data_IF_499754691436
#
_entry.id   IF_499754691436
#
_cell.length_a   1.000
_cell.length_b   1.000
_cell.length_c   1.000
_cell.angle_alpha   90.00
_cell.angle_beta   90.00
_cell.angle_gamma   90.00
#
_symmetry.space_group_name_H-M   'P 1'
#
loop_
_entity.id
_entity.type
_entity.pdbx_description
1 polymer ?
#
# COMPACT_ATOMS: atom_id res chain seq x y z
N UNK A 1 13.25 -10.34 1.36
CA UNK A 1 12.00 -10.33 2.30
C UNK A 1 11.05 -9.65 1.70
N UNK A 2 9.44 -10.16 2.00
CA UNK A 2 8.47 -9.35 1.18
C UNK A 2 8.06 -8.45 1.98
N UNK A 3 7.65 -7.45 0.73
CA UNK A 3 7.78 -6.13 0.98
C UNK A 3 5.95 -5.87 0.65
N UNK A 4 4.82 -5.29 1.35
CA UNK A 4 4.05 -4.56 0.86
C UNK A 4 3.62 -3.08 0.75
N UNK A 5 3.48 -2.40 -0.40
CA UNK A 5 3.22 -1.23 -0.44
C UNK A 5 1.71 -0.42 -0.14
N UNK A 6 1.28 0.17 0.82
CA UNK A 6 -0.07 0.74 0.87
C UNK A 6 -0.03 2.13 0.12
N UNK A 7 -1.46 2.75 -0.23
CA UNK A 7 -1.61 3.39 -1.15
C UNK A 7 -0.84 5.27 -0.89
N UNK A 8 -0.35 5.17 0.49
CA UNK A 8 0.57 6.42 1.16
C UNK A 8 1.88 6.43 0.73
N UNK A 9 2.24 4.94 0.09
CA UNK A 9 3.60 5.05 -0.16
C UNK A 9 3.72 5.12 -1.43
N UNK A 10 2.97 4.19 -2.80
CA UNK A 10 2.97 4.51 -4.00
C UNK A 10 2.73 6.43 -4.13
N UNK A 11 1.99 6.94 -3.81
CA UNK A 11 1.86 8.20 -4.06
C UNK A 11 2.49 9.14 -3.39
N UNK A 12 3.57 9.00 -2.54
CA UNK A 12 4.60 9.52 -2.33
C UNK A 12 5.82 9.15 -3.50
N UNK A 13 6.05 8.15 -4.08
CA UNK A 13 6.50 7.63 -4.96
C UNK A 13 6.15 8.24 -6.11
N UNK A 14 5.52 8.77 -6.52
CA UNK A 14 4.28 9.20 -7.64
C UNK A 14 4.89 10.32 -7.84
N UNK A 15 4.51 11.05 -6.81
CA UNK A 15 5.06 12.67 -6.50
C UNK A 15 6.43 13.13 -6.35
N UNK A 16 7.02 11.94 -6.27
CA UNK A 16 8.91 12.44 -5.68
C UNK A 16 9.08 12.71 -4.43
N UNK A 17 8.22 12.18 -3.78
CA UNK A 17 8.37 12.91 -2.65
C UNK A 17 9.07 12.23 -1.22
N UNK A 18 10.17 13.11 -1.10
CA UNK A 18 11.39 11.89 -0.34
C UNK A 18 11.47 12.20 1.10
N UNK A 19 11.78 11.35 2.27
CA UNK A 19 12.63 10.33 1.64
C UNK A 19 11.94 8.73 1.17
N UNK A 20 10.08 9.23 1.13
CA UNK A 20 10.09 7.93 0.64
C UNK A 20 9.98 7.37 -0.58
N UNK A 21 9.85 8.38 -2.08
CA UNK A 21 9.97 8.13 -2.94
C UNK A 21 11.41 7.31 -3.92
N UNK A 22 12.23 8.49 -3.33
CA UNK A 22 13.44 7.21 -3.60
C UNK A 22 13.91 5.48 -2.54
N UNK A 23 13.33 5.15 -1.57
CA UNK A 23 13.34 3.76 -0.92
C UNK A 23 12.54 2.92 -1.67
N UNK A 24 11.46 3.41 -1.81
CA UNK A 24 10.07 3.08 -2.91
C UNK A 24 11.17 2.49 -4.33
N UNK A 25 11.76 3.45 -4.72
CA UNK A 25 12.36 3.53 -6.06
C UNK A 25 13.47 1.94 -6.02
N UNK A 26 14.25 2.13 -4.90
CA UNK A 26 15.23 0.96 -4.77
C UNK A 26 14.71 -0.44 -4.54
N UNK A 27 13.32 -0.10 -3.89
CA UNK A 27 12.70 -1.20 -4.02
C UNK A 27 12.38 -2.12 -5.16
N UNK A 28 11.84 -1.23 -5.83
CA UNK A 28 11.05 -1.53 -6.86
C UNK A 28 12.39 -2.21 -7.98
N UNK A 29 13.39 -1.64 -8.11
CA UNK A 29 14.89 -2.09 -8.39
C UNK A 29 15.23 -3.55 -8.60
N UNK A 30 15.23 -4.28 -6.87
CA UNK A 30 15.72 -4.95 -6.30
C UNK A 30 14.56 -6.16 -6.45
N UNK A 31 13.28 -6.07 -6.05
CA UNK A 31 11.88 -7.08 -5.56
C UNK A 31 10.58 -6.40 -6.63
N UNK A 32 10.01 -7.44 -6.21
CA UNK A 32 8.65 -6.85 -6.61
C UNK A 32 7.67 -7.19 -5.55
N UNK A 33 7.36 -5.68 -5.05
CA UNK A 33 6.45 -5.67 -3.56
C UNK A 33 5.12 -6.00 -4.29
N UNK A 34 4.54 -6.36 -2.95
CA UNK A 34 2.63 -6.80 -3.14
C UNK A 34 2.32 -5.66 -3.07
N UNK A 35 0.99 -5.13 -3.71
CA UNK A 35 0.17 -4.16 -3.82
C UNK A 35 -1.56 -4.70 -3.27
N UNK A 36 -2.21 -4.77 -2.44
CA UNK A 36 -3.71 -4.69 -2.78
C UNK A 36 -4.61 -3.67 -3.86
N UNK A 37 -5.23 -4.85 -4.25
CA UNK A 37 -5.91 -3.48 -5.57
C UNK A 37 -7.05 -2.97 -4.35
N UNK A 38 -6.99 -3.15 -3.10
CA UNK A 38 -8.15 -2.47 -2.70
C UNK A 38 -7.19 -0.55 -2.89
N UNK A 39 -6.03 -0.83 -2.68
CA UNK A 39 -4.83 0.20 -2.35
C UNK A 39 -4.47 0.72 -3.45
N UNK A 40 -4.86 0.10 -4.77
CA UNK A 40 -4.66 0.32 -6.47
C UNK A 40 -5.81 1.55 -6.60
N UNK A 41 -7.28 0.82 -6.30
CA UNK A 41 -8.02 1.62 -6.45
C UNK A 41 -7.92 2.87 -5.61
N UNK A 42 -7.57 2.96 -4.79
CA UNK A 42 -7.23 4.10 -3.88
C UNK A 42 -6.27 5.20 -4.22
N UNK A 43 -5.34 4.68 -5.14
CA UNK A 43 -4.23 5.31 -5.58
C UNK A 43 -4.96 5.56 -6.78
N UNK A 44 -5.91 4.54 -8.25
CA UNK A 44 -6.70 5.53 -9.01
C UNK A 44 -6.96 6.84 -8.68
N UNK A 45 -8.23 6.80 -7.45
CA UNK A 45 -9.16 7.76 -7.09
C UNK A 45 -7.61 8.84 -7.10
N UNK A 46 -7.17 8.78 -6.04
CA UNK A 46 -6.21 10.30 -5.47
C UNK A 46 -5.49 11.39 -7.08
N UNK A 47 -5.01 9.69 -7.69
CA UNK A 47 -3.93 10.30 -9.47
C UNK A 47 -5.24 11.18 -10.20
N UNK A 48 -6.43 10.37 -10.49
CA UNK A 48 -7.42 11.04 -11.43
C UNK A 48 -8.49 12.24 -10.52
N UNK A 49 -7.81 12.34 -9.59
CA UNK A 49 -8.76 14.17 -8.72
C UNK A 49 -7.64 14.94 -9.13
N UNK A 50 -6.53 14.56 -9.06
CA UNK A 50 -5.53 15.31 -8.91
C UNK A 50 -4.45 15.72 -10.52
N UNK A 51 -5.17 14.84 -11.19
CA UNK A 51 -4.16 14.75 -12.72
C UNK A 51 -4.91 14.22 -13.91
N UNK A 52 -6.16 13.86 -13.50
CA UNK A 52 -7.11 13.52 -15.04
C UNK A 52 -7.31 12.01 -15.00
N UNK A 53 -8.10 11.51 -15.74
CA UNK A 53 -8.49 10.33 -16.15
C UNK A 53 -7.13 9.10 -16.83
N UNK A 54 -6.50 9.74 -17.95
CA UNK A 54 -5.55 9.37 -18.66
C UNK A 54 -4.58 9.13 -17.25
N UNK A 55 -4.21 10.07 -16.56
CA UNK A 55 -2.85 9.31 -15.64
C UNK A 55 -3.34 8.50 -15.01
N UNK A 56 -4.24 8.37 -14.34
CA UNK A 56 -5.03 7.30 -13.33
C UNK A 56 -4.98 5.76 -14.14
N UNK A 57 -5.18 5.73 -15.37
CA UNK A 57 -5.36 4.84 -16.19
C UNK A 57 -3.74 4.39 -16.50
N UNK A 58 -3.03 5.16 -16.81
CA UNK A 58 -1.53 4.95 -17.36
C UNK A 58 -0.67 4.70 -16.11
N UNK A 59 -1.20 5.32 -14.68
CA UNK A 59 -0.64 4.72 -13.12
C UNK A 59 -0.81 2.96 -13.07
N UNK A 60 -2.00 3.17 -12.92
CA UNK A 60 -2.50 1.65 -12.08
C UNK A 60 -1.73 0.77 -13.14
N UNK A 61 -2.00 0.81 -14.69
CA UNK A 61 -1.42 -0.04 -15.65
C UNK A 61 0.03 -0.43 -15.36
N UNK A 62 0.81 0.67 -15.15
CA UNK A 62 2.10 1.01 -14.53
C UNK A 62 2.70 -0.16 -13.73
N UNK A 63 1.96 0.13 -12.50
CA UNK A 63 2.37 -0.57 -11.16
C UNK A 63 2.00 -2.15 -11.61
N UNK A 64 1.24 -2.48 -11.84
CA UNK A 64 0.93 -4.03 -12.30
C UNK A 64 2.19 -4.64 -13.08
N UNK A 65 2.88 -3.66 -13.68
CA UNK A 65 4.54 -4.12 -14.41
C UNK A 65 5.21 -4.21 -13.07
N UNK A 66 5.25 -3.91 -12.02
CA UNK A 66 6.50 -3.47 -10.98
C UNK A 66 6.03 -3.85 -10.25
N UNK A 67 4.89 -4.14 -9.66
CA UNK A 67 4.32 -4.93 -8.15
C UNK A 67 3.38 -6.51 -8.47
N UNK A 68 3.08 -6.74 -7.41
CA UNK A 68 1.92 -7.93 -7.90
C UNK A 68 0.98 -7.67 -7.12
N UNK A 69 0.00 -7.18 -7.85
CA UNK A 69 -1.31 -7.01 -7.56
C UNK A 69 -2.12 -7.74 -7.22
N UNK A 70 -2.62 -8.01 -5.49
CA UNK A 70 -3.16 -9.17 -5.36
C UNK A 70 -4.96 -8.47 -5.13
N UNK A 71 -5.65 -9.53 -5.75
CA UNK A 71 -7.42 -9.17 -5.63
C UNK A 71 -7.61 -9.91 -4.19
N UNK A 72 -7.89 -9.18 -3.34
CA UNK A 72 -8.45 -10.13 -2.00
C UNK A 72 -9.65 -10.85 -1.95
N UNK A 73 -9.53 -12.35 -1.57
CA UNK A 73 -10.40 -13.06 -1.23
C UNK A 73 -11.56 -13.08 -0.32
N UNK A 74 -12.20 -13.63 -0.18
CA UNK A 74 -13.26 -13.67 1.12
C UNK A 74 -12.96 -13.26 2.38
N UNK A 75 -11.82 -14.08 2.44
CA UNK A 75 -10.68 -14.50 3.83
C UNK A 75 -10.17 -13.15 4.07
N UNK A 76 -9.44 -13.05 2.99
CA UNK A 76 -8.47 -11.48 2.99
C UNK A 76 -10.00 -10.18 3.73
N UNK A 77 -11.21 -10.31 2.96
CA UNK A 77 -11.77 -9.08 3.44
C UNK A 77 -12.07 -9.24 5.01
N UNK A 78 -12.40 -10.59 5.55
CA UNK A 78 -12.60 -10.57 7.05
C UNK A 78 -11.58 -10.86 7.73
N UNK A 79 -10.21 -10.98 7.07
CA UNK A 79 -9.25 -10.22 8.43
C UNK A 79 -9.15 -9.06 8.25
N UNK A 80 -8.97 -7.73 7.36
CA UNK A 80 -9.25 -6.69 7.25
C UNK A 80 -10.54 -6.12 7.95
N UNK A 81 -11.67 -6.98 8.39
CA UNK A 81 -13.01 -6.33 8.82
C UNK A 81 -12.53 -6.48 10.28
N UNK A 82 -11.77 -7.53 10.84
CA UNK A 82 -10.97 -7.79 12.28
C UNK A 82 -10.05 -6.18 12.99
N UNK A 83 -9.30 -6.61 11.59
CA UNK A 83 -8.49 -5.03 12.10
C UNK A 83 -9.55 -4.14 11.96
N UNK A 84 -9.96 -3.84 11.22
CA UNK A 84 -11.12 -2.33 11.56
C UNK A 84 -11.57 -2.45 12.74
N UNK A 85 -12.39 -3.28 12.93
CA UNK A 85 -12.96 -3.55 14.26
C UNK A 85 -12.12 -2.74 15.59
N UNK A 86 -10.70 -3.49 15.58
CA UNK A 86 -9.90 -2.64 16.60
C UNK A 86 -9.35 -1.69 16.70
N UNK A 87 -9.39 -1.30 14.74
CA UNK A 87 -8.42 -0.27 14.67
C UNK A 87 -8.98 1.15 14.47
N UNK A 88 -9.30 2.60 14.21
CA UNK A 88 -9.62 3.44 14.46
C UNK A 88 -8.92 4.06 12.92
N UNK A 89 -8.92 3.23 12.04
CA UNK A 89 -8.08 3.85 10.73
C UNK A 89 -9.35 3.03 9.64
N UNK A 90 -9.16 3.86 8.19
CA UNK A 90 -9.73 3.60 7.19
C UNK A 90 -9.89 2.21 6.41
N UNK A 91 -10.57 1.60 5.86
CA UNK A 91 -10.97 0.30 5.57
C UNK A 91 -10.00 -0.25 4.27
N UNK A 92 -9.22 1.16 3.44
CA UNK A 92 -8.58 0.59 2.37
C UNK A 92 -7.12 -0.06 3.27
N UNK A 93 -7.05 1.01 4.65
CA UNK A 93 -5.70 1.04 5.31
C UNK A 93 -5.86 -0.53 5.91
N UNK A 94 -6.59 -0.89 6.24
CA UNK A 94 -6.93 -2.34 7.08
C UNK A 94 -6.88 -3.32 6.09
N UNK A 95 -7.04 -3.31 4.57
CA UNK A 95 -6.46 -4.14 3.55
C UNK A 95 -4.72 -4.08 3.72
N UNK A 96 -4.41 -3.06 3.64
CA UNK A 96 -2.87 -2.81 3.44
C UNK A 96 -2.15 -3.93 4.73
N UNK A 97 -2.68 -3.40 5.88
CA UNK A 97 -2.19 -4.01 7.29
C UNK A 97 -2.30 -5.73 6.83
N UNK A 98 -3.99 -6.17 6.74
CA UNK A 98 -3.97 -7.30 6.36
C UNK A 98 -3.19 -7.88 5.51
N UNK A 99 -2.92 -7.52 4.41
CA UNK A 99 -2.17 -8.73 3.10
C UNK A 99 -0.37 -8.19 3.81
N UNK A 100 -0.57 -7.11 4.42
CA UNK A 100 0.77 -7.48 5.40
C UNK A 100 1.09 -8.60 5.82
N UNK A 101 0.54 -8.93 6.97
CA UNK A 101 0.17 -9.95 8.11
C UNK A 101 -0.06 -11.53 7.50
N UNK A 102 -0.69 -11.30 6.71
CA UNK A 102 -0.89 -12.91 5.88
C UNK A 102 0.18 -13.07 4.78
N UNK A 103 1.17 -12.62 4.51
CA UNK A 103 2.31 -12.73 3.70
C UNK A 103 3.48 -12.88 4.34
N UNK A 104 3.18 -12.55 5.77
CA UNK A 104 4.71 -12.21 7.05
C UNK A 104 5.06 -11.03 6.30
N UNK A 105 4.79 -9.96 5.71
CA UNK A 105 5.56 -9.20 4.69
C UNK A 105 5.94 -8.11 6.20
N UNK A 106 6.73 -7.04 5.56
CA UNK A 106 6.79 -5.72 6.06
C UNK A 106 5.99 -4.54 5.24
N UNK A 107 4.85 -3.67 5.91
CA UNK A 107 4.45 -3.19 5.25
C UNK A 107 5.41 -1.57 5.11
N UNK A 108 5.20 -1.16 3.93
CA UNK A 108 5.84 0.53 4.01
C UNK A 108 5.03 1.54 3.35
N UNK A 109 5.07 2.02 4.60
CA UNK A 109 3.76 3.50 4.85
C UNK A 109 4.54 4.72 5.47
N UNK A 110 3.81 5.32 5.73
CA UNK A 110 3.98 6.83 6.25
C UNK A 110 2.99 7.40 7.04
N UNK A 111 1.81 6.44 6.63
CA UNK A 111 0.53 6.71 7.34
C UNK A 111 1.02 6.53 9.05
N UNK A 112 0.36 7.76 9.93
CA UNK A 112 0.35 7.37 11.66
C UNK A 112 -0.25 6.59 11.59
N UNK A 113 -1.83 6.04 11.28
CA UNK A 113 -2.57 5.21 11.88
C UNK A 113 -2.14 3.92 11.63
N UNK A 114 -1.47 3.32 10.92
CA UNK A 114 -0.76 2.19 10.43
C UNK A 114 0.37 2.09 10.77
N UNK A 115 1.30 2.96 11.96
CA UNK A 115 2.33 2.95 12.56
C UNK A 115 2.28 2.51 13.80
N UNK A 116 1.23 1.56 14.49
CA UNK A 116 1.27 0.85 15.90
C UNK A 116 2.21 0.10 16.45
N UNK A 117 2.86 0.09 17.29
CA UNK A 117 3.49 -0.48 18.16
C UNK A 117 2.81 -1.68 18.91
N UNK A 118 3.02 -3.17 18.50
CA UNK A 118 2.48 -3.96 18.64
C UNK A 118 1.72 -4.60 17.74
N UNK A 119 1.02 -4.21 16.64
CA UNK A 119 0.44 -4.55 15.81
C UNK A 119 0.42 -5.90 15.07
N UNK A 120 -0.51 -6.64 14.97
CA UNK A 120 -0.86 -7.78 13.93
C UNK A 120 0.43 -8.00 13.08
N UNK A 121 1.08 -6.82 12.01
CA UNK A 121 2.05 -6.71 11.13
C UNK A 121 2.77 -5.85 11.77
N UNK A 122 4.00 -5.96 10.48
CA UNK A 122 5.16 -5.57 10.36
C UNK A 122 5.22 -4.34 9.93
N UNK A 123 5.84 -3.31 10.30
CA UNK A 123 5.98 -1.99 9.52
C UNK A 123 7.70 -1.28 9.61
N UNK A 124 7.37 -0.73 8.09
CA UNK A 124 8.52 0.74 8.54
C UNK A 124 7.90 2.06 7.66
N UNK A 125 8.28 2.46 8.54
CA UNK A 125 8.14 4.47 8.56
C UNK A 125 8.54 5.06 7.20
N UNK A 126 7.91 5.25 6.39
CA UNK A 126 8.90 5.93 5.25
C UNK A 126 9.26 7.51 5.38
N UNK A 127 8.88 8.08 6.23
CA UNK A 127 8.50 9.92 6.38
C UNK A 127 9.81 9.78 6.79
N UNK A 128 10.95 8.82 7.33
CA UNK A 128 12.46 9.01 7.84
C UNK A 128 13.73 7.96 7.17
#
# INVERSE_FOLDING_TARGET
MSVVLDSWAVIEFLEGNEPAASAVRRLLDSEIPTISWINLGEVYCIVRRNHGLIAAESVVRDLQDVAAAELPTSRRVIEAARIKADHPMSYADCFAAATAAAHGATLWTGDPELLVEGAAWAWRDLRT
#
